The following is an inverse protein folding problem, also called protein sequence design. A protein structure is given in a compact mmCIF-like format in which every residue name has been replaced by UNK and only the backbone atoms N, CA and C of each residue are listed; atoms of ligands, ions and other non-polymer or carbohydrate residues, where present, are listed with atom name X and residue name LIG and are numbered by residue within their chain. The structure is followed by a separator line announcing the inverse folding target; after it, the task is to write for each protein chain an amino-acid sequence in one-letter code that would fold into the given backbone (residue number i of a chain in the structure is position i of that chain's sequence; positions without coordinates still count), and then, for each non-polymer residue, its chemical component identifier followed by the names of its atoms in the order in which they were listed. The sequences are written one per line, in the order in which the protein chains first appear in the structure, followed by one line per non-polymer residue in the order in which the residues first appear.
data_IF_588404630400
#
_entry.id   IF_588404630400
#
_cell.length_a   1.000
_cell.length_b   1.000
_cell.length_c   1.000
_cell.angle_alpha   90.00
_cell.angle_beta   90.00
_cell.angle_gamma   90.00
#
_symmetry.space_group_name_H-M   'P 1'
#
loop_
_entity.id
_entity.type
_entity.pdbx_description
1 polymer ?
#
# COMPACT_ATOMS: atom_id res chain seq x y z
N UNK A 1 2.43 13.35 -33.33
CA UNK A 1 2.66 13.16 -31.83
C UNK A 1 1.21 14.23 -31.34
N UNK A 2 0.58 14.12 -30.66
CA UNK A 2 -0.67 15.16 -29.89
C UNK A 2 0.20 15.83 -29.24
N UNK A 3 0.14 17.54 -29.79
CA UNK A 3 0.62 18.36 -28.78
C UNK A 3 -0.17 18.15 -27.61
N UNK A 4 0.35 18.37 -26.18
CA UNK A 4 -0.18 17.99 -24.72
C UNK A 4 0.34 19.44 -24.22
N UNK A 5 -0.68 20.25 -23.77
CA UNK A 5 -0.10 21.35 -22.92
C UNK A 5 -0.13 21.38 -21.64
N UNK A 6 0.86 22.08 -20.61
CA UNK A 6 0.73 22.10 -19.13
C UNK A 6 0.30 23.01 -18.26
N UNK A 7 -0.83 23.28 -18.18
CA UNK A 7 -1.04 24.52 -17.78
C UNK A 7 -1.36 24.67 -16.14
N UNK A 8 -1.09 25.42 -15.33
CA UNK A 8 -1.54 26.01 -13.44
C UNK A 8 -3.29 25.38 -13.44
N UNK A 9 -3.45 24.26 -12.36
CA UNK A 9 -4.47 24.47 -12.22
C UNK A 9 -5.27 26.10 -11.39
N UNK A 10 -6.05 26.27 -12.74
CA UNK A 10 -7.51 27.20 -11.72
C UNK A 10 -8.84 27.20 -10.93
N UNK A 11 -9.07 27.87 -10.50
CA UNK A 11 -10.30 27.24 -9.75
C UNK A 11 -11.47 27.22 -10.88
N UNK A 12 -11.64 27.50 -12.09
CA UNK A 12 -12.51 27.26 -12.98
C UNK A 12 -12.36 26.12 -13.98
N UNK A 13 -11.02 24.86 -13.46
CA UNK A 13 -10.56 23.93 -14.11
C UNK A 13 -10.58 23.13 -13.00
N UNK A 14 -10.87 23.01 -11.30
CA UNK A 14 -11.58 21.78 -10.48
C UNK A 14 -11.65 20.81 -10.72
N UNK A 15 -13.40 21.27 -11.19
CA UNK A 15 -13.83 20.37 -11.51
C UNK A 15 -13.59 19.33 -12.92
N UNK A 16 -13.12 20.43 -13.91
CA UNK A 16 -12.94 18.98 -14.95
C UNK A 16 -11.86 18.17 -14.41
N UNK A 17 -10.42 18.50 -13.81
CA UNK A 17 -9.67 18.02 -13.18
C UNK A 17 -10.16 16.71 -12.21
N UNK A 18 -11.26 16.83 -11.26
CA UNK A 18 -12.00 15.92 -10.59
C UNK A 18 -12.16 14.91 -11.25
N UNK A 19 -13.19 15.27 -12.56
CA UNK A 19 -13.89 14.58 -13.72
C UNK A 19 -12.40 13.28 -14.00
N UNK A 20 -11.83 13.99 -14.55
CA UNK A 20 -10.87 12.85 -14.93
C UNK A 20 -10.21 12.29 -13.89
N UNK A 21 -9.76 12.77 -12.44
CA UNK A 21 -9.42 11.40 -11.51
C UNK A 21 -10.90 10.68 -11.41
N UNK A 22 -12.00 11.03 -11.22
CA UNK A 22 -13.33 9.91 -11.14
C UNK A 22 -12.78 8.65 -12.12
N UNK A 23 -12.70 9.07 -13.20
CA UNK A 23 -12.61 7.96 -14.60
C UNK A 23 -11.28 7.38 -13.89
N UNK A 24 -10.01 7.94 -13.75
CA UNK A 24 -9.05 7.02 -13.48
C UNK A 24 -8.95 6.02 -12.33
N UNK A 25 -10.23 6.57 -11.14
CA UNK A 25 -9.52 6.04 -9.98
C UNK A 25 -11.24 5.71 -9.78
N UNK A 26 -12.28 5.78 -10.35
CA UNK A 26 -13.71 5.24 -9.88
C UNK A 26 -14.41 6.42 -9.16
N UNK A 27 -15.54 6.44 -8.91
CA UNK A 27 -16.65 7.14 -7.95
C UNK A 27 -15.60 7.27 -6.59
N UNK A 28 -15.99 8.16 -5.50
CA UNK A 28 -15.42 8.50 -4.14
C UNK A 28 -14.08 8.82 -4.07
N UNK A 29 -13.62 8.83 -5.31
CA UNK A 29 -11.81 9.59 -4.85
C UNK A 29 -12.06 11.07 -4.85
N UNK A 30 -13.50 12.18 -5.62
CA UNK A 30 -13.70 13.42 -5.26
C UNK A 30 -13.87 13.69 -3.60
N UNK A 31 -14.14 12.81 -2.89
CA UNK A 31 -14.33 12.67 -1.69
C UNK A 31 -13.00 12.99 -0.53
N UNK A 32 -11.91 12.49 -1.43
CA UNK A 32 -10.54 12.10 -0.91
C UNK A 32 -9.63 13.14 -1.60
N UNK A 33 -10.01 14.25 -2.47
CA UNK A 33 -9.08 15.17 -3.14
C UNK A 33 -9.53 16.46 -2.39
N UNK A 34 -8.99 17.17 -1.84
CA UNK A 34 -9.57 18.41 -1.56
C UNK A 34 -9.29 19.91 -2.59
N UNK A 35 -11.06 20.35 -2.50
CA UNK A 35 -11.10 21.04 -3.89
C UNK A 35 -10.58 22.58 -3.44
N UNK A 36 -10.31 22.86 -1.99
CA UNK A 36 -9.85 24.09 -1.48
C UNK A 36 -8.35 24.26 -2.05
N UNK A 37 -8.37 25.38 -2.52
CA UNK A 37 -6.92 25.65 -2.63
C UNK A 37 -5.86 24.63 -3.24
N UNK A 38 -6.42 24.42 -4.18
CA UNK A 38 -5.81 23.14 -5.11
C UNK A 38 -4.54 24.26 -5.78
N UNK A 39 -3.27 22.97 -5.71
CA UNK A 39 -2.14 23.82 -6.67
C UNK A 39 -1.47 22.41 -7.04
N UNK A 40 -1.28 22.79 -8.46
CA UNK A 40 -0.67 21.58 -9.63
C UNK A 40 -0.55 21.73 -10.78
N UNK A 41 -0.20 21.12 -11.62
CA UNK A 41 -0.91 21.29 -13.38
C UNK A 41 -2.03 20.27 -13.90
N UNK A 42 -2.51 20.79 -14.70
CA UNK A 42 -3.05 19.68 -15.98
C UNK A 42 -2.59 19.64 -17.07
N UNK A 43 -2.67 18.32 -17.18
CA UNK A 43 -2.53 18.65 -19.18
C UNK A 43 -3.49 18.34 -20.14
N UNK A 44 -3.59 19.07 -20.74
CA UNK A 44 -4.42 19.51 -21.98
C UNK A 44 -4.05 19.27 -23.08
N UNK A 45 -5.51 18.10 -24.43
CA UNK A 45 -5.38 18.44 -25.57
C UNK A 45 -5.64 19.44 -26.73
N UNK A 46 -5.57 20.46 -25.84
CA UNK A 46 -6.61 21.54 -26.69
C UNK A 46 -8.14 22.09 -26.68
N UNK A 47 -8.81 20.44 -26.12
CA UNK A 47 -10.08 20.81 -26.05
C UNK A 47 -10.74 20.48 -24.98
N UNK A 48 -9.54 19.22 -23.94
CA UNK A 48 -10.53 18.91 -23.00
C UNK A 48 -8.65 18.60 -21.95
N UNK A 49 -9.01 18.57 -20.72
CA UNK A 49 -8.01 18.25 -19.69
C UNK A 49 -8.25 16.70 -19.61
N UNK A 50 -6.73 16.25 -20.11
CA UNK A 50 -6.14 14.48 -19.68
C UNK A 50 -5.73 13.88 -19.05
N UNK A 51 -5.23 14.79 -17.77
CA UNK A 51 -4.10 14.06 -16.63
C UNK A 51 -4.15 15.79 -16.04
N UNK A 52 -3.80 15.33 -14.69
CA UNK A 52 -3.11 16.21 -13.60
C UNK A 52 -2.02 16.23 -12.85
N UNK A 53 -1.29 16.33 -12.15
CA UNK A 53 -0.68 16.04 -10.70
C UNK A 53 -1.07 17.57 -9.90
N UNK A 54 -1.13 16.91 -8.41
CA UNK A 54 -1.93 17.83 -7.62
C UNK A 54 -0.63 17.68 -6.21
N UNK A 55 -0.56 18.73 -5.61
CA UNK A 55 0.71 19.08 -5.19
C UNK A 55 0.22 19.92 -3.80
N UNK A 56 0.66 19.58 -2.54
CA UNK A 56 0.23 20.08 -1.30
C UNK A 56 1.83 20.18 -1.07
N UNK A 57 1.92 21.41 -0.25
CA UNK A 57 2.96 21.88 0.75
C UNK A 57 2.75 21.52 2.30
N UNK A 58 4.17 20.90 2.66
CA UNK A 58 4.55 20.63 4.35
C UNK A 58 5.00 21.16 4.88
N UNK A 59 5.92 21.11 6.06
CA UNK A 59 7.14 21.26 6.40
C UNK A 59 8.26 22.38 5.63
N UNK A 60 8.72 23.67 6.24
CA UNK A 60 9.30 24.39 5.37
C UNK A 60 10.24 24.05 3.87
N UNK A 61 10.60 22.74 3.89
CA UNK A 61 11.34 22.18 2.65
C UNK A 61 10.27 21.09 2.38
N UNK A 62 9.25 20.79 3.04
CA UNK A 62 8.71 19.34 2.76
C UNK A 62 7.72 20.04 1.03
N UNK A 63 7.56 18.83 0.40
CA UNK A 63 6.46 18.71 -0.33
C UNK A 63 5.70 17.49 -1.00
N UNK A 64 4.78 17.18 -0.90
CA UNK A 64 4.11 16.11 -1.29
C UNK A 64 3.18 16.26 -2.49
N UNK A 65 3.80 15.16 -4.01
CA UNK A 65 2.88 14.81 -4.93
C UNK A 65 1.68 13.78 -4.15
N UNK A 66 0.48 14.74 -4.00
CA UNK A 66 -0.68 13.86 -3.25
C UNK A 66 -1.70 13.13 -4.38
N UNK A 67 -1.68 13.47 -5.71
CA UNK A 67 -2.03 13.06 -6.65
C UNK A 67 -1.17 13.17 -8.14
N UNK A 68 -1.51 11.96 -8.89
CA UNK A 68 -0.97 12.04 -10.06
C UNK A 68 -1.80 11.06 -10.61
N UNK A 69 -2.57 11.55 -11.80
CA UNK A 69 -3.50 10.78 -13.23
C UNK A 69 -3.58 11.16 -14.41
N UNK A 70 -3.97 10.13 -15.35
CA UNK A 70 -3.67 10.71 -16.61
C UNK A 70 -5.30 9.61 -17.20
N UNK A 71 -5.97 10.00 -17.94
CA UNK A 71 -7.35 9.70 -18.12
C UNK A 71 -6.94 8.09 -19.09
N UNK A 72 -7.15 7.23 -18.81
CA UNK A 72 -6.78 5.87 -19.37
C UNK A 72 -6.85 5.94 -21.13
N UNK A 73 -7.88 7.11 -21.68
CA UNK A 73 -8.11 7.10 -23.07
C UNK A 73 -6.84 7.66 -23.57
N UNK A 74 -5.95 8.69 -22.71
CA UNK A 74 -4.74 9.11 -23.27
C UNK A 74 -3.30 8.70 -22.58
N UNK A 75 -3.34 7.45 -21.88
CA UNK A 75 -2.22 7.04 -21.24
C UNK A 75 -1.35 6.76 -22.67
N UNK A 76 0.08 6.04 -22.51
CA UNK A 76 0.84 5.67 -23.59
C UNK A 76 1.58 7.26 -24.08
N UNK A 77 1.42 8.37 -23.87
CA UNK A 77 1.89 9.72 -24.45
C UNK A 77 2.74 10.22 -23.74
N UNK A 78 3.25 9.54 -22.39
CA UNK A 78 4.43 10.09 -21.57
C UNK A 78 3.88 11.34 -21.21
N UNK A 79 2.33 11.56 -20.73
CA UNK A 79 1.99 12.65 -19.97
C UNK A 79 1.97 12.70 -18.39
N UNK A 80 2.03 11.87 -17.99
CA UNK A 80 2.18 11.41 -16.43
C UNK A 80 4.09 12.21 -16.22
N UNK A 81 4.72 11.38 -17.04
CA UNK A 81 6.44 11.89 -16.81
C UNK A 81 6.62 13.28 -17.20
N UNK A 82 5.95 13.91 -17.95
CA UNK A 82 6.09 15.49 -18.31
C UNK A 82 4.95 16.11 -17.34
N UNK A 83 3.75 15.91 -16.30
CA UNK A 83 3.31 16.06 -15.66
C UNK A 83 4.18 16.04 -13.80
N UNK A 84 5.19 14.70 -14.25
CA UNK A 84 6.05 14.72 -12.92
C UNK A 84 7.00 15.87 -13.08
N UNK A 85 7.36 15.89 -13.94
CA UNK A 85 8.51 16.57 -14.34
C UNK A 85 8.32 18.42 -14.31
N UNK A 86 7.04 18.62 -14.51
CA UNK A 86 6.14 20.23 -14.29
C UNK A 86 6.13 20.53 -12.83
N UNK A 87 5.22 19.21 -12.04
CA UNK A 87 5.50 19.41 -10.81
C UNK A 87 6.47 19.27 -9.90
N UNK A 88 7.19 18.10 -10.06
CA UNK A 88 8.78 18.62 -9.29
C UNK A 88 9.34 19.71 -9.28
N UNK A 89 9.24 20.44 -10.56
CA UNK A 89 10.09 21.74 -10.75
C UNK A 89 8.87 22.96 -10.20
N UNK A 90 7.84 22.52 -10.00
CA UNK A 90 7.33 23.66 -8.72
C UNK A 90 7.52 23.58 -7.76
N UNK A 91 7.57 22.26 -7.22
CA UNK A 91 7.87 21.78 -5.79
C UNK A 91 9.37 22.68 -5.57
N UNK A 92 10.46 22.43 -6.20
CA UNK A 92 11.48 23.18 -5.81
C UNK A 92 11.48 24.27 -5.91
N UNK A 93 10.53 25.17 -6.87
CA UNK A 93 10.62 26.87 -7.32
C UNK A 93 9.95 27.39 -6.05
N UNK A 94 9.13 26.43 -5.20
CA UNK A 94 8.46 26.63 -4.39
C UNK A 94 9.55 26.81 -2.76
N UNK A 95 11.07 26.56 -2.83
CA UNK A 95 12.19 25.73 -2.23
C UNK A 95 11.40 24.52 -1.65
N UNK A 96 10.25 23.69 -1.91
CA UNK A 96 10.33 22.33 -0.80
C UNK A 96 11.46 21.03 -2.00
N UNK A 97 12.54 20.98 -1.66
CA UNK A 97 13.39 20.24 -1.86
C UNK A 97 13.30 18.93 -1.36
N UNK A 98 12.62 18.74 -0.59
CA UNK A 98 11.82 17.57 0.14
C UNK A 98 10.61 16.93 -0.07
N UNK A 99 10.93 15.93 -0.85
CA UNK A 99 9.56 15.14 -1.75
C UNK A 99 8.68 14.22 -1.23
N UNK A 100 7.55 14.25 -0.79
CA UNK A 100 7.00 12.59 -0.45
C UNK A 100 5.78 12.27 -1.85
N UNK A 101 5.71 10.56 -1.66
CA UNK A 101 4.34 10.75 -2.48
C UNK A 101 4.10 9.18 -1.73
N UNK A 102 3.01 8.86 -1.71
CA UNK A 102 1.95 7.93 -0.86
C UNK A 102 1.86 6.64 -2.48
N UNK A 103 2.37 5.60 -2.58
CA UNK A 103 2.20 4.54 -4.02
C UNK A 103 2.12 3.35 -3.71
N UNK A 104 0.87 2.96 -4.00
CA UNK A 104 0.26 1.49 -3.91
C UNK A 104 1.76 0.49 -4.09
N UNK A 105 1.88 -0.43 -3.62
CA UNK A 105 2.86 -1.58 -3.63
C UNK A 105 2.53 -1.89 -5.21
N UNK A 106 1.56 -2.61 -5.58
CA UNK A 106 1.43 -2.96 -6.96
C UNK A 106 0.88 -2.12 -8.19
N UNK A 107 1.31 -0.94 -7.73
CA UNK A 107 1.09 0.13 -9.05
C UNK A 107 2.34 0.27 -9.41
N UNK A 108 2.98 -0.83 -10.30
CA UNK A 108 3.88 -0.85 -10.90
C UNK A 108 4.22 0.80 -11.94
N UNK A 109 3.46 0.98 -12.35
CA UNK A 109 3.05 2.49 -13.69
C UNK A 109 3.57 3.64 -12.51
N UNK A 110 3.14 3.59 -11.26
CA UNK A 110 3.47 4.71 -10.11
C UNK A 110 4.90 4.43 -10.20
N UNK A 111 5.52 3.72 -9.59
CA UNK A 111 6.56 3.22 -9.38
C UNK A 111 7.95 3.71 -10.05
N UNK A 112 7.41 2.80 -11.39
CA UNK A 112 8.55 3.36 -12.49
C UNK A 112 8.48 4.73 -12.95
N UNK A 113 7.65 5.38 -12.74
CA UNK A 113 7.39 6.73 -12.64
C UNK A 113 7.83 7.47 -11.42
N UNK A 114 7.82 7.39 -10.53
CA UNK A 114 8.88 7.66 -9.18
C UNK A 114 9.89 7.85 -9.43
N UNK A 115 10.25 6.38 -9.49
CA UNK A 115 12.12 5.71 -9.67
C UNK A 115 12.82 6.47 -10.51
N UNK A 116 11.63 7.02 -11.88
CA UNK A 116 12.57 7.84 -12.87
C UNK A 116 12.65 8.83 -12.49
N UNK A 117 11.77 9.71 -11.77
CA UNK A 117 11.56 10.81 -11.13
C UNK A 117 12.44 11.42 -10.07
N UNK A 118 13.65 9.80 -9.41
CA UNK A 118 14.70 10.25 -8.55
C UNK A 118 14.02 9.67 -7.45
N UNK A 119 12.79 9.46 -6.82
CA UNK A 119 12.57 8.81 -5.89
C UNK A 119 12.74 7.67 -5.45
N UNK A 120 13.07 7.07 -3.97
CA UNK A 120 13.17 5.82 -3.08
C UNK A 120 12.16 5.82 -2.37
N UNK A 121 12.05 4.27 -1.82
CA UNK A 121 11.32 4.07 -0.83
C UNK A 121 12.47 3.75 0.87
N UNK A 122 11.90 4.89 1.64
CA UNK A 122 12.86 4.67 2.69
C UNK A 122 12.59 4.07 3.73
N UNK A 123 13.34 3.25 4.44
CA UNK A 123 12.76 2.69 5.74
C UNK A 123 11.86 3.67 6.31
N UNK A 124 10.71 2.74 7.21
CA UNK A 124 9.74 4.02 7.52
C UNK A 124 10.02 4.72 8.85
N UNK A 125 10.56 4.15 9.39
CA UNK A 125 11.58 5.16 10.59
C UNK A 125 12.34 6.29 10.54
N UNK A 126 13.04 6.12 8.84
CA UNK A 126 13.49 7.13 8.43
C UNK A 126 12.34 8.52 7.76
N UNK A 127 11.31 7.66 7.42
CA UNK A 127 10.67 8.81 6.76
C UNK A 127 9.35 9.57 7.75
N UNK A 128 9.39 8.91 9.15
CA UNK A 128 8.85 9.77 10.46
C UNK A 128 9.96 10.79 10.80
N UNK A 129 11.00 10.60 11.70
CA UNK A 129 11.75 10.74 12.28
C UNK A 129 12.92 11.31 11.69
N UNK A 130 13.26 11.74 10.27
CA UNK A 130 14.53 12.62 10.09
C UNK A 130 14.39 13.89 9.44
N UNK A 131 12.71 13.77 9.24
CA UNK A 131 11.91 15.10 8.45
C UNK A 131 11.37 16.24 9.72
N UNK A 132 10.88 16.89 9.05
CA UNK A 132 10.47 18.50 9.82
C UNK A 132 9.36 17.99 10.67
N UNK A 133 9.53 18.03 11.82
CA UNK A 133 8.00 17.86 13.05
C UNK A 133 6.61 18.34 12.32
N UNK A 134 6.55 19.43 11.70
CA UNK A 134 5.55 19.98 10.84
C UNK A 134 4.77 19.36 10.35
N UNK A 135 5.46 18.16 9.35
CA UNK A 135 4.66 17.09 8.62
C UNK A 135 4.66 15.95 9.18
N UNK A 136 5.03 15.55 10.39
CA UNK A 136 4.91 14.74 10.82
C UNK A 136 3.35 13.61 10.73
N UNK A 137 2.88 14.55 11.26
CA UNK A 137 1.11 13.42 11.19
C UNK A 137 1.04 13.06 9.54
N UNK A 138 1.00 13.64 8.63
CA UNK A 138 1.02 13.59 7.52
C UNK A 138 1.59 12.51 6.80
N UNK A 139 3.24 11.95 7.14
CA UNK A 139 4.25 11.23 6.97
C UNK A 139 3.64 9.99 7.92
N UNK A 140 3.05 9.93 9.35
CA UNK A 140 2.19 9.05 9.74
C UNK A 140 1.30 8.38 9.23
N UNK A 141 0.40 9.11 8.74
CA UNK A 141 -0.79 8.71 7.93
C UNK A 141 -0.35 8.08 6.66
N UNK A 142 0.59 8.38 6.18
CA UNK A 142 1.04 7.51 5.07
C UNK A 142 1.65 5.85 5.35
N UNK A 143 2.16 6.34 6.53
CA UNK A 143 3.02 4.86 7.43
C UNK A 143 2.09 4.11 7.63
N UNK A 144 0.71 4.68 8.28
CA UNK A 144 -0.66 3.69 8.82
C UNK A 144 -1.34 3.49 7.89
N UNK A 145 -0.88 3.35 6.06
CA UNK A 145 -1.91 2.65 5.31
C UNK A 145 -1.63 1.74 4.76
N UNK A 146 -1.92 -0.04 4.88
CA UNK A 146 -1.94 -0.81 3.97
C UNK A 146 -1.31 -1.13 2.85
N UNK A 147 -0.78 -1.56 2.51
CA UNK A 147 -0.08 -1.85 0.93
C UNK A 147 0.33 -0.91 0.07
N UNK A 148 0.80 0.24 0.95
CA UNK A 148 1.41 1.08 0.16
C UNK A 148 2.87 1.51 0.98
N UNK A 149 3.76 2.26 0.14
CA UNK A 149 5.14 3.16 0.21
C UNK A 149 5.25 4.29 0.34
N UNK A 150 5.39 5.09 1.04
CA UNK A 150 6.28 5.95 1.36
C UNK A 150 7.45 5.87 0.43
N UNK A 151 7.19 6.94 -0.86
CA UNK A 151 8.51 7.73 -2.13
C UNK A 151 8.86 8.92 -1.30
N UNK A 152 10.11 9.02 -1.47
CA UNK A 152 10.78 9.98 -0.93
C UNK A 152 11.80 10.49 -2.18
N UNK A 153 11.96 11.65 -2.57
CA UNK A 153 13.21 12.18 -3.32
C UNK A 153 13.86 13.51 -2.53
N UNK A 154 14.91 13.07 -1.84
CA UNK A 154 15.52 14.07 -0.91
C UNK A 154 17.27 13.93 -1.60
N UNK A 155 17.83 14.95 -2.04
CA UNK A 155 19.17 14.74 -2.42
C UNK A 155 20.33 14.65 -1.84
N UNK A 156 19.92 14.50 0.02
CA UNK A 156 21.23 14.37 0.78
C UNK A 156 20.71 13.01 1.46
N UNK A 157 19.57 12.14 1.15
CA UNK A 157 19.11 11.09 1.56
C UNK A 157 19.60 10.54 0.15
N UNK A 158 20.47 9.45 -0.10
CA UNK A 158 20.55 8.38 -0.72
C UNK A 158 20.81 7.03 0.00
N UNK A 159 19.43 5.89 -0.80
CA UNK A 159 20.24 4.84 0.11
C UNK A 159 20.91 4.24 -1.18
N UNK A 160 22.11 4.05 -0.69
CA UNK A 160 22.85 3.09 -1.73
C UNK A 160 22.65 2.00 -2.20
N UNK A 161 21.24 1.53 -1.64
CA UNK A 161 20.10 0.21 -1.77
C UNK A 161 19.44 0.28 -2.21
N UNK A 162 18.55 0.15 -3.05
CA UNK A 162 17.13 0.43 -3.54
C UNK A 162 16.17 -0.51 -2.17
N UNK A 163 16.77 -1.84 -2.03
CA UNK A 163 15.78 -2.95 -1.24
C UNK A 163 16.85 -3.35 -0.39
N UNK A 164 15.62 -3.67 1.03
CA UNK A 164 16.53 -3.95 2.26
C UNK A 164 17.47 -5.31 1.88
N UNK A 165 18.28 -5.37 2.85
CA UNK A 165 18.75 -6.66 3.22
C UNK A 165 18.05 -7.69 3.86
N UNK A 166 17.81 -8.94 3.37
CA UNK A 166 17.39 -9.74 4.17
C UNK A 166 15.76 -9.58 4.37
N UNK A 167 15.21 -8.87 3.24
CA UNK A 167 14.01 -8.49 3.26
C UNK A 167 12.87 -9.56 4.40
N UNK A 168 12.97 -10.77 4.00
CA UNK A 168 12.15 -11.84 4.56
C UNK A 168 12.68 -12.26 6.04
N UNK A 169 13.57 -12.26 6.48
CA UNK A 169 14.15 -12.49 8.09
C UNK A 169 13.57 -10.64 8.28
N UNK A 170 13.62 -9.77 7.67
CA UNK A 170 12.98 -8.24 8.19
C UNK A 170 11.65 -8.47 8.36
N UNK A 171 10.56 -9.32 7.64
CA UNK A 171 9.40 -9.13 7.79
C UNK A 171 9.10 -10.68 8.74
N UNK A 172 9.94 -11.36 9.39
CA UNK A 172 9.68 -12.40 10.38
C UNK A 172 10.07 -11.49 11.65
N UNK A 173 11.46 -10.54 11.65
CA UNK A 173 11.29 -9.95 13.03
C UNK A 173 10.51 -8.68 12.65
N UNK A 174 9.56 -8.25 12.30
CA UNK A 174 8.74 -7.60 12.24
C UNK A 174 7.32 -8.01 12.89
N UNK A 175 7.48 -9.54 12.18
CA UNK A 175 6.04 -10.17 12.70
C UNK A 175 6.20 -10.33 13.98
N UNK A 176 7.18 -10.84 14.59
CA UNK A 176 7.89 -11.23 15.95
C UNK A 176 7.20 -9.87 17.21
N UNK A 177 8.11 -8.45 16.53
CA UNK A 177 7.91 -7.64 17.24
C UNK A 177 6.12 -6.95 17.42
N UNK A 178 5.22 -7.37 16.34
CA UNK A 178 3.83 -7.25 16.44
C UNK A 178 3.68 -8.28 17.65
N UNK A 179 3.69 -9.69 17.22
CA UNK A 179 2.95 -10.17 17.94
C UNK A 179 3.50 -10.23 19.86
N UNK A 180 4.28 -9.65 19.66
CA UNK A 180 5.01 -9.15 21.16
C UNK A 180 4.12 -8.06 21.87
N UNK A 181 3.65 -7.18 20.26
CA UNK A 181 3.18 -5.83 21.19
C UNK A 181 1.50 -5.94 21.14
N UNK A 182 0.79 -7.05 20.51
CA UNK A 182 -0.16 -7.65 21.41
C UNK A 182 -0.48 -7.98 22.41
N UNK A 183 0.79 -9.11 23.20
CA UNK A 183 0.58 -9.49 24.72
C UNK A 183 1.32 -8.92 25.74
N UNK A 184 2.20 -7.96 25.54
CA UNK A 184 3.38 -7.27 26.33
C UNK A 184 2.06 -6.28 27.20
N UNK A 185 0.96 -6.36 26.63
CA UNK A 185 0.17 -5.21 27.13
C UNK A 185 -1.14 -5.33 27.50
N UNK A 186 -1.33 -6.95 26.98
CA UNK A 186 -2.71 -7.62 27.40
C UNK A 186 -2.79 -8.15 28.65
N UNK A 187 -4.10 -8.32 29.56
CA UNK A 187 -4.24 -8.98 31.21
C UNK A 187 -4.29 -10.35 30.77
N UNK A 188 -3.76 -10.68 29.47
CA UNK A 188 -3.44 -12.31 29.23
C UNK A 188 -2.08 -12.94 29.54
N UNK A 189 -2.08 -14.17 30.20
CA UNK A 189 -0.86 -14.62 30.83
C UNK A 189 -0.36 -14.53 29.57
N UNK A 190 1.38 -15.24 29.97
CA UNK A 190 2.26 -15.33 29.72
C UNK A 190 2.40 -16.63 28.00
N UNK A 191 1.09 -17.79 28.28
CA UNK A 191 0.64 -18.62 27.50
C UNK A 191 0.40 -17.49 25.94
N UNK A 192 -0.25 -16.42 26.16
CA UNK A 192 -1.18 -15.70 24.98
C UNK A 192 -0.12 -15.09 24.66
N UNK A 193 1.21 -14.96 25.04
CA UNK A 193 2.48 -14.00 24.12
C UNK A 193 3.10 -15.43 23.31
N UNK A 194 3.19 -16.41 23.57
CA UNK A 194 3.63 -17.48 22.85
C UNK A 194 2.91 -17.55 21.43
N UNK A 195 1.60 -17.74 21.89
CA UNK A 195 0.62 -18.20 21.25
C UNK A 195 0.51 -17.03 19.69
N UNK A 196 0.28 -15.77 20.72
CA UNK A 196 0.05 -14.41 19.45
C UNK A 196 1.46 -14.58 18.52
N UNK A 197 2.70 -14.72 19.14
CA UNK A 197 4.28 -14.49 18.67
C UNK A 197 3.84 -16.19 17.30
N UNK A 198 3.58 -17.19 17.97
CA UNK A 198 3.38 -18.38 17.24
C UNK A 198 2.84 -17.50 15.76
N UNK A 199 1.44 -17.55 16.29
CA UNK A 199 0.77 -17.33 14.88
C UNK A 199 1.11 -16.08 13.98
N UNK A 200 1.17 -15.13 14.53
CA UNK A 200 1.68 -14.14 13.83
C UNK A 200 3.08 -13.64 13.21
N UNK A 201 4.14 -15.16 13.44
CA UNK A 201 5.35 -15.33 12.90
C UNK A 201 4.55 -16.69 12.03
N UNK A 202 3.92 -17.36 12.28
CA UNK A 202 3.47 -18.66 11.37
C UNK A 202 3.03 -18.29 10.35
N UNK A 203 2.15 -17.31 10.59
CA UNK A 203 0.91 -16.88 9.17
C UNK A 203 1.78 -16.08 8.23
N UNK A 204 3.01 -15.68 8.97
CA UNK A 204 3.27 -14.70 7.94
C UNK A 204 4.52 -15.14 7.38
N UNK A 205 4.99 -16.69 7.66
CA UNK A 205 5.92 -17.36 6.84
C UNK A 205 5.17 -18.16 5.65
N UNK A 206 4.22 -19.11 6.57
CA UNK A 206 2.95 -19.32 5.93
C UNK A 206 2.80 -18.68 4.47
N UNK A 207 2.12 -17.63 4.73
CA UNK A 207 2.02 -16.35 3.61
C UNK A 207 3.30 -16.62 2.69
N UNK A 208 4.36 -16.41 3.24
CA UNK A 208 5.49 -16.62 2.05
C UNK A 208 5.68 -17.28 1.51
N UNK A 209 5.69 -18.74 2.10
CA UNK A 209 5.73 -19.97 1.36
C UNK A 209 4.71 -19.98 -0.03
N UNK A 210 3.83 -20.18 0.34
CA UNK A 210 2.75 -20.38 -0.52
C UNK A 210 2.82 -19.28 -1.76
N UNK A 211 2.79 -17.76 -1.47
CA UNK A 211 3.23 -17.48 -2.55
C UNK A 211 4.37 -17.02 -3.20
N UNK A 212 5.57 -17.64 -2.98
CA UNK A 212 6.46 -17.72 -3.16
C UNK A 212 6.78 -18.53 -4.88
N UNK A 213 5.95 -19.68 -4.86
CA UNK A 213 6.01 -20.74 -6.12
C UNK A 213 5.19 -20.01 -7.40
N UNK A 214 3.69 -19.25 -6.83
CA UNK A 214 3.25 -18.70 -7.36
C UNK A 214 3.71 -17.47 -7.93
N UNK A 215 4.42 -16.39 -7.54
CA UNK A 215 5.33 -15.58 -7.98
C UNK A 215 6.45 -15.72 -9.02
N UNK A 216 6.95 -17.25 -8.68
CA UNK A 216 8.63 -17.81 -9.30
C UNK A 216 7.64 -18.10 -10.60
N UNK A 217 6.62 -18.49 -10.97
CA UNK A 217 5.77 -18.96 -12.03
C UNK A 217 5.92 -17.87 -13.00
N UNK A 218 6.46 -16.07 -12.70
CA UNK A 218 6.47 -15.34 -13.57
C UNK A 218 8.22 -14.90 -13.99
N UNK A 219 8.96 -15.07 -13.28
CA UNK A 219 10.15 -15.35 -13.29
C UNK A 219 11.45 -15.25 -12.12
N UNK A 220 12.37 -14.72 -12.31
CA UNK A 220 12.87 -13.89 -10.73
C UNK A 220 12.19 -12.88 -9.97
N UNK A 221 12.26 -13.48 -8.91
CA UNK A 221 11.52 -12.69 -7.90
C UNK A 221 12.13 -12.22 -6.75
N UNK A 222 11.88 -11.14 -6.16
CA UNK A 222 12.15 -10.61 -4.74
C UNK A 222 11.18 -10.55 -3.99
N UNK A 223 11.21 -11.10 -2.78
CA UNK A 223 10.65 -10.47 -1.63
C UNK A 223 10.70 -8.82 -1.21
N UNK A 224 9.58 -8.29 -0.69
CA UNK A 224 9.44 -6.95 -0.30
C UNK A 224 8.71 -6.93 0.80
N UNK A 225 8.86 -6.41 1.49
CA UNK A 225 8.46 -6.52 3.56
C UNK A 225 7.28 -4.71 3.20
N UNK A 226 6.05 -5.07 3.97
CA UNK A 226 5.39 -3.95 3.88
C UNK A 226 6.05 -2.65 4.54
N UNK A 227 5.92 -1.65 4.02
CA UNK A 227 6.54 -0.55 4.53
C UNK A 227 5.08 0.14 5.48
N UNK A 228 3.50 0.42 4.62
CA UNK A 228 2.75 0.91 5.27
C UNK A 228 1.97 -0.21 5.98
N UNK A 229 1.15 0.07 7.09
CA UNK A 229 0.50 -0.54 7.79
C UNK A 229 1.01 -0.70 9.56
N UNK A 230 2.26 -0.75 9.21
CA UNK A 230 3.07 -1.32 9.77
C UNK A 230 3.56 -0.69 11.20
N UNK A 231 2.94 0.61 11.21
CA UNK A 231 2.65 1.80 12.25
C UNK A 231 1.45 1.47 13.30
N UNK A 232 0.23 1.66 12.19
CA UNK A 232 -0.97 1.07 12.37
C UNK A 232 -1.43 -0.16 12.94
N UNK A 233 -0.45 -1.50 12.71
CA UNK A 233 -0.69 -2.58 13.47
C UNK A 233 0.25 -2.56 15.21
N UNK A 234 0.95 -1.66 15.15
CA UNK A 234 1.65 -1.30 16.13
C UNK A 234 1.17 -0.96 17.20
N UNK A 235 0.41 0.26 16.71
CA UNK A 235 0.15 1.04 17.69
C UNK A 235 -1.72 0.05 18.01
N UNK A 236 -2.13 -0.33 17.02
CA UNK A 236 -3.22 -1.43 17.56
C UNK A 236 -3.25 -2.84 18.15
N UNK A 237 -1.93 -2.94 17.65
CA UNK A 237 -1.44 -3.93 18.63
C UNK A 237 -1.24 -3.92 20.36
N UNK A 238 -0.79 -2.60 20.81
CA UNK A 238 -0.66 -2.32 22.37
C UNK A 238 -1.76 -1.60 22.82
N UNK A 239 -2.64 -1.39 22.08
CA UNK A 239 -3.66 -0.48 22.59
C UNK A 239 -5.02 -1.75 22.47
N UNK A 240 -5.25 -1.70 21.60
CA UNK A 240 -6.03 -2.68 21.50
C UNK A 240 -6.28 -4.62 21.22
N UNK A 241 -4.71 -5.19 21.42
CA UNK A 241 -4.48 -6.58 21.25
C UNK A 241 -4.86 -7.06 20.05
N UNK A 242 -4.81 -5.97 18.91
CA UNK A 242 -5.57 -6.14 17.87
C UNK A 242 -4.26 -6.28 17.08
N UNK A 243 -3.98 -7.50 15.63
CA UNK A 243 -2.99 -6.95 14.72
C UNK A 243 -3.70 -6.98 13.55
N UNK A 244 -2.82 -6.04 12.66
CA UNK A 244 -3.29 -5.37 11.70
C UNK A 244 -2.65 -6.10 10.68
N UNK A 245 -2.73 -7.22 9.49
CA UNK A 245 -1.71 -7.88 8.71
C UNK A 245 -1.22 -7.34 8.27
N UNK A 246 0.86 -7.26 8.15
CA UNK A 246 1.29 -6.27 7.25
C UNK A 246 2.43 -7.32 6.43
N UNK A 247 1.81 -8.51 5.61
CA UNK A 247 2.75 -9.40 5.16
C UNK A 247 4.18 -9.29 3.76
N UNK A 248 3.54 -7.92 3.36
CA UNK A 248 4.56 -7.74 2.25
C UNK A 248 4.20 -8.77 0.78
N UNK A 249 4.67 -9.08 0.07
CA UNK A 249 4.69 -9.56 -1.38
C UNK A 249 5.80 -9.87 -1.96
N UNK A 250 6.17 -10.97 -2.80
CA UNK A 250 7.14 -11.09 -4.16
C UNK A 250 6.82 -10.27 -5.16
N UNK A 251 7.80 -9.63 -5.82
CA UNK A 251 7.30 -8.74 -6.89
C UNK A 251 8.56 -9.35 -7.99
N UNK A 252 8.68 -8.88 -9.03
CA UNK A 252 9.74 -9.33 -10.15
C UNK A 252 10.90 -8.45 -9.81
N UNK A 253 11.79 -9.31 -9.57
CA UNK A 253 14.01 -8.61 -9.25
C UNK A 253 13.77 -7.47 -10.04
N UNK A 254 13.69 -7.77 -11.33
CA UNK A 254 13.62 -5.99 -12.55
C UNK A 254 13.10 -5.21 -11.70
N UNK A 255 13.69 -3.78 -12.06
CA UNK A 255 13.19 -2.76 -11.30
C UNK A 255 12.12 -1.82 -12.22
N UNK A 256 12.27 -1.92 -13.35
CA UNK A 256 11.34 -1.42 -13.54
C UNK A 256 10.65 -3.03 -14.60
N UNK A 257 8.95 -2.74 -14.01
CA UNK A 257 8.21 -4.39 -14.89
C UNK A 257 7.21 -3.75 -15.67
N UNK A 258 6.19 -4.80 -15.97
CA UNK A 258 4.83 -3.75 -16.73
C UNK A 258 3.92 -5.13 -15.47
N UNK A 259 3.38 -3.98 -15.12
CA UNK A 259 2.29 -4.12 -14.32
C UNK A 259 1.19 -5.44 -14.92
N UNK A 260 0.80 -5.13 -15.87
CA UNK A 260 -0.22 -5.94 -17.10
C UNK A 260 -0.01 -7.30 -16.97
N UNK A 261 1.74 -7.44 -17.34
CA UNK A 261 1.92 -9.40 -17.08
C UNK A 261 2.11 -9.91 -15.81
N UNK A 262 2.67 -8.84 -14.68
CA UNK A 262 2.75 -9.46 -13.56
C UNK A 262 1.49 -9.55 -12.87
N UNK A 263 0.29 -9.21 -12.88
CA UNK A 263 -1.23 -9.08 -12.11
C UNK A 263 -2.08 -10.30 -12.23
N UNK A 264 -2.01 -11.47 -12.84
CA UNK A 264 -2.56 -12.18 -12.55
C UNK A 264 -1.36 -13.56 -11.60
N UNK A 265 -0.27 -13.21 -12.04
CA UNK A 265 0.81 -13.75 -10.04
C UNK A 265 0.46 -12.98 -9.15
N UNK A 266 0.01 -11.63 -9.16
CA UNK A 266 -0.12 -11.32 -8.17
C UNK A 266 -1.43 -11.09 -6.90
N UNK A 267 -2.34 -11.29 -8.45
CA UNK A 267 -3.77 -11.60 -7.97
C UNK A 267 -3.57 -13.28 -7.10
N UNK A 268 -3.36 -14.17 -7.48
CA UNK A 268 -3.21 -15.62 -7.77
C UNK A 268 -2.28 -16.06 -6.54
N UNK A 269 -1.32 -15.01 -6.07
CA UNK A 269 -0.49 -15.08 -4.72
C UNK A 269 -1.56 -14.67 -3.59
N UNK A 270 -2.10 -14.00 -4.01
CA UNK A 270 -2.91 -13.10 -2.83
C UNK A 270 -4.32 -14.07 -2.33
N UNK A 271 -5.36 -14.42 -3.39
CA UNK A 271 -6.00 -15.40 -3.69
C UNK A 271 -5.54 -16.64 -2.82
N UNK A 272 -4.32 -17.00 -3.35
CA UNK A 272 -3.70 -18.64 -2.16
C UNK A 272 -3.46 -18.08 -0.90
N UNK A 273 -2.85 -16.93 -0.32
CA UNK A 273 -2.85 -16.04 0.66
C UNK A 273 -4.00 -16.43 1.44
N UNK A 274 -5.01 -15.66 1.56
CA UNK A 274 -6.52 -15.50 2.06
C UNK A 274 -7.15 -17.13 2.29
N UNK A 275 -7.06 -17.77 1.03
CA UNK A 275 -7.56 -19.34 1.37
C UNK A 275 -6.41 -19.83 2.65
N UNK A 276 -5.31 -19.81 2.50
CA UNK A 276 -4.50 -20.01 3.58
C UNK A 276 -4.53 -19.44 5.20
N UNK A 277 -5.25 -18.72 5.13
CA UNK A 277 -5.55 -18.12 6.33
C UNK A 277 -6.92 -18.52 6.55
N UNK A 278 -7.99 -18.66 5.92
CA UNK A 278 -9.29 -19.45 5.95
C UNK A 278 -8.78 -20.69 6.40
N UNK A 279 -8.08 -21.70 6.13
CA UNK A 279 -7.31 -22.60 6.03
C UNK A 279 -6.93 -22.63 7.60
N UNK A 280 -6.02 -21.53 7.67
CA UNK A 280 -5.62 -21.51 9.24
C UNK A 280 -6.70 -21.23 10.59
N UNK A 281 -7.64 -20.70 10.13
CA UNK A 281 -8.74 -19.84 10.95
C UNK A 281 -9.51 -21.31 11.40
N UNK A 282 -10.16 -21.95 10.26
CA UNK A 282 -10.69 -23.13 10.45
C UNK A 282 -10.24 -24.34 11.30
N UNK A 283 -8.77 -24.71 10.92
CA UNK A 283 -7.73 -25.61 11.44
C UNK A 283 -7.89 -25.24 13.06
N UNK A 284 -7.39 -23.95 13.22
CA UNK A 284 -7.36 -23.78 14.63
C UNK A 284 -8.52 -23.92 15.21
N UNK A 285 -9.50 -23.45 14.92
CA UNK A 285 -10.68 -24.12 15.97
C UNK A 285 -11.23 -25.64 16.40
N UNK A 286 -10.41 -26.33 15.14
CA UNK A 286 -10.08 -28.02 15.52
C UNK A 286 -8.88 -28.31 16.54
N UNK A 287 -8.12 -27.55 15.96
CA UNK A 287 -6.73 -28.45 16.35
C UNK A 287 -6.31 -27.77 18.31
N UNK A 288 -6.63 -26.30 18.03
CA UNK A 288 -6.28 -25.24 19.22
C UNK A 288 -7.50 -24.90 19.86
N UNK A 289 -8.45 -25.43 19.79
CA UNK A 289 -10.30 -25.09 20.19
C UNK A 289 -9.98 -24.56 21.99
N UNK A 290 -9.15 -24.47 22.78
CA UNK A 290 -9.41 -23.99 24.11
C UNK A 290 -9.05 -22.35 23.69
N UNK A 291 -7.35 -22.66 23.29
CA UNK A 291 -6.97 -21.46 22.62
C UNK A 291 -7.86 -20.17 21.78
N UNK A 292 -7.99 -20.90 20.91
CA UNK A 292 -9.31 -20.43 19.61
C UNK A 292 -10.45 -19.63 20.24
N UNK A 293 -11.34 -20.59 21.73
CA UNK A 293 -12.11 -19.64 22.13
C UNK A 293 -11.59 -18.56 23.62
N UNK A 294 -9.98 -18.90 23.58
CA UNK A 294 -10.05 -17.74 24.38
C UNK A 294 -9.59 -16.35 23.95
N UNK A 295 -9.84 -16.30 22.38
CA UNK A 295 -10.15 -14.65 21.67
C UNK A 295 -9.12 -14.65 20.32
N UNK A 296 -8.25 -16.09 20.06
CA UNK A 296 -7.48 -16.46 18.91
C UNK A 296 -8.50 -16.09 17.54
N UNK A 297 -9.91 -16.69 18.22
CA UNK A 297 -10.85 -16.19 16.66
C UNK A 297 -11.24 -15.10 16.49
N UNK A 298 -11.33 -14.41 18.02
CA UNK A 298 -11.13 -12.48 17.22
C UNK A 298 -10.47 -12.10 16.03
N UNK A 299 -8.73 -12.43 16.83
CA UNK A 299 -8.07 -12.15 16.07
C UNK A 299 -7.89 -12.70 14.56
N UNK A 300 -8.45 -13.95 14.41
CA UNK A 300 -7.94 -14.32 12.93
C UNK A 300 -8.80 -13.89 12.19
N UNK A 301 -10.63 -13.82 12.98
CA UNK A 301 -11.82 -13.68 11.85
C UNK A 301 -11.45 -11.80 11.69
N UNK A 302 -11.08 -10.94 12.62
CA UNK A 302 -10.54 -9.78 12.72
C UNK A 302 -9.38 -9.26 11.04
N UNK A 303 -8.59 -10.02 10.71
CA UNK A 303 -7.65 -10.03 9.86
C UNK A 303 -8.23 -10.54 8.43
N UNK A 304 -9.17 -11.73 8.71
CA UNK A 304 -9.94 -12.38 7.82
C UNK A 304 -10.55 -11.04 6.82
N UNK A 305 -11.42 -10.48 8.08
CA UNK A 305 -12.52 -9.27 7.29
C UNK A 305 -11.92 -8.03 6.71
N UNK A 306 -10.59 -7.64 7.33
CA UNK A 306 -9.63 -6.76 6.89
C UNK A 306 -9.31 -7.12 5.57
N UNK A 307 -8.45 -8.48 5.25
CA UNK A 307 -8.42 -8.88 3.81
C UNK A 307 -9.18 -9.12 2.77
N UNK A 308 -10.69 -9.31 3.73
CA UNK A 308 -11.74 -8.86 2.13
C UNK A 308 -12.44 -7.69 2.01
N UNK A 309 -11.69 -6.55 2.31
CA UNK A 309 -12.26 -5.18 1.65
C UNK A 309 -11.32 -4.65 0.66
N UNK A 310 -11.97 -4.70 -0.45
CA UNK A 310 -10.94 -3.98 -1.76
C UNK A 310 -11.07 -2.30 -1.75
N UNK A 311 -11.82 -1.95 -0.86
CA UNK A 311 -11.42 -0.13 -0.76
C UNK A 311 -10.85 0.60 -0.10
N UNK A 312 -10.09 1.62 0.00
CA UNK A 312 -9.45 2.26 0.47
C UNK A 312 -9.77 2.78 1.68
N UNK A 313 -8.70 2.54 2.70
CA UNK A 313 -7.43 2.38 3.03
C UNK A 313 -6.83 1.14 2.82
N UNK A 314 -8.00 0.43 2.52
CA UNK A 314 -7.72 -1.35 2.25
C UNK A 314 -7.09 -1.87 1.03
N UNK A 315 -7.23 -0.84 -0.21
CA UNK A 315 -7.59 -1.78 -1.44
C UNK A 315 -6.03 -2.37 -2.21
N UNK A 316 -5.00 -1.92 -1.11
CA UNK A 316 -3.19 -2.58 -0.92
C UNK A 316 -3.43 -3.81 -0.47
N UNK A 317 -4.12 -4.56 -0.06
CA UNK A 317 -4.75 -6.06 0.99
C UNK A 317 -4.92 -7.12 -0.33
N UNK A 318 -5.20 -8.35 0.04
CA UNK A 318 -5.37 -9.36 -0.79
C UNK A 318 -6.48 -9.31 -1.11
N UNK A 319 -7.89 -8.67 -1.20
CA UNK A 319 -8.98 -8.57 -1.77
C UNK A 319 -8.57 -7.37 -3.01
N UNK A 320 -7.64 -6.32 -2.68
CA UNK A 320 -7.88 -5.58 -3.64
C UNK A 320 -6.78 -5.69 -4.60
N UNK A 321 -5.91 -6.81 -4.89
CA UNK A 321 -5.33 -7.66 -5.81
C UNK A 321 -5.86 -8.46 -6.42
N UNK A 322 -7.14 -9.31 -6.06
CA UNK A 322 -8.10 -10.38 -6.11
C UNK A 322 -8.74 -9.49 -7.40
N UNK A 323 -9.87 -8.60 -6.92
CA UNK A 323 -10.27 -8.20 -7.56
C UNK A 323 -10.12 -7.63 -8.83
N UNK A 324 -8.93 -6.49 -8.71
CA UNK A 324 -8.27 -6.04 -10.10
C UNK A 324 -8.02 -7.14 -11.02
N UNK A 325 -7.78 -8.63 -10.41
CA UNK A 325 -6.83 -9.51 -11.32
C UNK A 325 -8.32 -10.22 -11.92
N UNK A 326 -9.29 -11.02 -11.03
CA UNK A 326 -10.64 -11.17 -11.48
C UNK A 326 -11.44 -10.75 -10.28
N UNK A 327 -12.87 -10.84 -11.04
CA UNK A 327 -13.99 -9.95 -9.43
C UNK A 327 -14.30 -11.57 -9.51
N UNK A 328 -14.52 -12.71 -10.05
CA UNK A 328 -15.00 -13.74 -9.63
C UNK A 328 -14.47 -14.75 -8.57
N UNK A 329 -12.86 -14.70 -8.54
CA UNK A 329 -12.08 -15.39 -7.20
C UNK A 329 -12.58 -14.32 -6.49
N UNK A 330 -12.90 -13.11 -6.19
CA UNK A 330 -13.23 -11.83 -5.25
C UNK A 330 -14.34 -12.77 -4.61
N UNK A 331 -15.26 -12.88 -5.14
CA UNK A 331 -16.26 -13.49 -5.04
C UNK A 331 -16.51 -14.29 -3.84
N UNK A 332 -15.71 -15.30 -4.85
CA UNK A 332 -15.49 -16.65 -4.27
C UNK A 332 -14.77 -16.53 -2.75
N UNK A 333 -13.69 -15.73 -2.79
CA UNK A 333 -13.14 -15.80 -1.27
C UNK A 333 -14.08 -14.80 -0.46
N UNK A 334 -14.96 -13.57 -0.83
CA UNK A 334 -15.59 -13.44 0.06
C UNK A 334 -16.74 -14.10 0.42
N UNK A 335 -17.27 -15.09 -0.26
CA UNK A 335 -18.14 -16.20 0.36
C UNK A 335 -17.51 -17.05 1.48
N UNK A 336 -16.37 -17.51 0.72
CA UNK A 336 -15.86 -18.34 1.66
C UNK A 336 -15.44 -17.65 2.99
N UNK A 337 -14.96 -16.95 2.95
CA UNK A 337 -14.49 -16.26 4.49
C UNK A 337 -15.84 -15.85 5.26
N UNK A 338 -16.99 -15.10 4.53
CA UNK A 338 -17.95 -15.26 5.37
C UNK A 338 -18.84 -16.56 6.34
N UNK A 339 -18.52 -18.01 5.24
CA UNK A 339 -18.58 -19.23 5.62
C UNK A 339 -18.18 -19.18 6.65
N UNK A 340 -16.57 -19.35 6.75
CA UNK A 340 -15.61 -19.83 7.63
C UNK A 340 -15.90 -19.45 9.02
N UNK A 341 -16.24 -17.59 9.08
CA UNK A 341 -16.19 -16.62 10.13
C UNK A 341 -17.91 -17.51 10.73
N UNK A 342 -19.17 -17.75 9.81
CA UNK A 342 -20.21 -17.94 10.70
C UNK A 342 -20.40 -18.90 10.93
N UNK A 343 -19.42 -20.48 10.33
CA UNK A 343 -19.66 -22.23 10.72
C UNK A 343 -18.21 -21.97 11.96
N UNK A 344 -17.52 -21.42 12.02
CA UNK A 344 -16.15 -21.74 12.70
C UNK A 344 -15.67 -20.27 14.05
N UNK A 345 -16.26 -19.26 13.88
CA UNK A 345 -16.19 -18.56 14.95
C UNK A 345 -17.07 -18.50 16.18
#
# INVERSE_FOLDING_TARGET
MKNFEFKLIQKENIDQVIQVAIKTFGSGVETLISKRNMWGYYATDGERIVGAIILEKGGKDEGFVQWIFVDPKAQGNKIASRLMDVGTRALNADGRTKQFALVRDDNTASWNLFLKAGYQVLPVIHTLFKYSKKSFFKRAGYAMIIGYSTWVKDNNSKQTIPYPKFPIVRALIMALILGSSMSLFGLRGIEFLFFSLLTVIGITLLRILVSYPIARAYGKVKFLPSQGGVFLSFILGITFQIWLPVFGFFAPKEELWKSHEFKKNLGLQSFATLLLMQGAFIASSFIFHDVFNQGMNFILAHILVIQTIPFFPFDGTDSGKIIRYNKFLYIISLVVTILSIIFFF
#
